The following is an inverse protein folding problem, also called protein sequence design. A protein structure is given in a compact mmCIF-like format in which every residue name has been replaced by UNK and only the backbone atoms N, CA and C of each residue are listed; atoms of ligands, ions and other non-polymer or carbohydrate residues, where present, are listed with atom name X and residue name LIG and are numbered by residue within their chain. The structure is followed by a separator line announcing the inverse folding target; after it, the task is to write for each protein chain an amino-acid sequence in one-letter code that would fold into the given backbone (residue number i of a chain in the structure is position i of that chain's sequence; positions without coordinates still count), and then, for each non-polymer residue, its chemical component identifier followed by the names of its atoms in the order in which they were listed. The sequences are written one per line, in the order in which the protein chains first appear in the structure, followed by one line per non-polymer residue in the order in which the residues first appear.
data_IF_209950219711
#
_entry.id   IF_209950219711
#
_cell.length_a   1.000
_cell.length_b   1.000
_cell.length_c   1.000
_cell.angle_alpha   90.00
_cell.angle_beta   90.00
_cell.angle_gamma   90.00
#
_symmetry.space_group_name_H-M   'P 1'
#
loop_
_entity.id
_entity.type
_entity.pdbx_description
1 polymer ?
#
# COMPACT_ATOMS: atom_id res chain seq x y z
N UNK A 1 -14.04 11.87 7.18
CA UNK A 1 -12.67 11.21 6.41
C UNK A 1 -11.69 10.11 6.64
N UNK A 2 -11.29 9.77 6.27
CA UNK A 2 -10.34 8.59 7.06
C UNK A 2 -9.24 8.85 5.94
N UNK A 3 -8.01 9.23 6.53
CA UNK A 3 -6.23 9.36 5.96
C UNK A 3 -5.97 7.97 6.63
N UNK A 4 -6.01 7.17 5.46
CA UNK A 4 -5.43 5.89 5.82
C UNK A 4 -3.68 6.13 5.92
N UNK A 5 -2.96 6.22 7.03
CA UNK A 5 -1.66 6.14 7.02
C UNK A 5 -0.84 4.66 7.24
N UNK A 6 -0.46 4.59 5.76
CA UNK A 6 0.77 3.26 6.36
C UNK A 6 2.20 3.62 6.18
N UNK A 7 2.46 3.98 7.59
CA UNK A 7 3.94 4.24 7.95
C UNK A 7 4.89 3.18 7.14
N UNK A 8 6.45 3.67 7.12
CA UNK A 8 7.41 2.71 7.10
C UNK A 8 7.73 2.14 8.54
N UNK A 9 8.23 0.78 8.52
CA UNK A 9 8.52 0.54 9.56
C UNK A 9 9.90 1.27 10.46
N UNK A 10 9.94 2.13 11.65
CA UNK A 10 10.73 3.05 11.96
C UNK A 10 11.01 4.32 12.52
N UNK A 11 9.00 4.78 12.20
CA UNK A 11 9.67 6.56 12.39
C UNK A 11 8.79 6.37 13.82
N UNK A 12 9.39 6.41 15.03
CA UNK A 12 8.89 6.55 16.23
C UNK A 12 8.38 8.24 16.25
N UNK A 13 7.28 8.37 15.99
CA UNK A 13 6.50 9.40 15.88
C UNK A 13 6.36 9.73 17.52
N UNK A 14 7.04 10.60 18.09
CA UNK A 14 6.91 11.37 19.48
C UNK A 14 5.24 11.17 19.94
N UNK A 15 5.13 10.37 20.86
CA UNK A 15 3.95 10.32 21.41
C UNK A 15 3.42 11.85 21.86
N UNK A 16 2.31 12.42 22.01
CA UNK A 16 1.93 13.82 22.32
C UNK A 16 1.69 13.69 23.69
N UNK A 17 2.38 14.13 24.77
CA UNK A 17 2.22 14.10 26.28
C UNK A 17 1.14 14.52 26.59
N UNK A 18 -0.26 15.15 26.07
CA UNK A 18 -0.94 16.22 25.64
C UNK A 18 -1.90 15.55 24.66
N UNK A 19 -3.34 14.71 24.55
CA UNK A 19 -4.05 15.11 23.43
C UNK A 19 -4.77 16.26 23.26
N UNK A 20 -4.13 17.45 23.53
CA UNK A 20 -4.53 18.72 22.97
C UNK A 20 -4.88 18.84 21.50
N UNK A 21 -6.03 19.00 21.12
CA UNK A 21 -6.15 19.81 19.89
C UNK A 21 -5.32 21.56 19.75
N UNK A 22 -4.50 21.53 18.67
CA UNK A 22 -3.69 23.02 18.25
C UNK A 22 -4.37 23.48 16.91
N UNK A 23 -4.77 24.34 16.95
CA UNK A 23 -4.45 24.88 15.34
C UNK A 23 -3.62 25.55 14.81
N UNK A 24 -3.30 24.89 14.15
CA UNK A 24 -2.09 25.26 13.11
C UNK A 24 -2.32 26.34 12.20
N UNK A 25 -2.22 27.63 12.31
CA UNK A 25 -2.73 28.66 11.43
C UNK A 25 -1.18 29.50 11.60
N UNK A 26 -1.55 29.88 10.25
CA UNK A 26 -0.81 30.86 9.55
C UNK A 26 0.69 30.89 9.07
N UNK A 27 0.26 30.00 7.88
CA UNK A 27 0.98 29.72 6.29
C UNK A 27 0.79 30.77 4.91
N UNK A 28 1.69 31.01 4.36
CA UNK A 28 0.73 31.70 2.84
C UNK A 28 0.17 30.64 2.19
N UNK A 29 -0.54 30.55 1.07
CA UNK A 29 -1.15 29.37 0.35
C UNK A 29 -1.66 28.14 1.13
N UNK A 30 -2.93 28.62 2.26
CA UNK A 30 -3.61 27.83 2.65
C UNK A 30 -4.55 27.14 1.66
N UNK A 31 -5.35 26.08 1.37
CA UNK A 31 -6.16 25.53 0.87
C UNK A 31 -7.65 26.54 1.06
N UNK A 32 -8.49 26.38 0.48
CA UNK A 32 -9.68 27.06 0.34
C UNK A 32 -10.34 26.36 0.89
N UNK A 33 -11.70 26.75 2.19
CA UNK A 33 -12.11 25.72 2.77
C UNK A 33 -13.23 25.25 1.81
N UNK A 34 -12.96 23.22 2.38
CA UNK A 34 -13.71 22.64 1.45
C UNK A 34 -14.14 21.54 2.43
N UNK A 35 -15.00 20.79 1.27
CA UNK A 35 -15.27 19.07 1.59
C UNK A 35 -15.12 18.36 0.89
N UNK A 36 -15.49 16.94 1.00
CA UNK A 36 -15.13 15.79 0.51
C UNK A 36 -13.81 15.37 -0.26
N UNK A 37 -12.90 16.34 0.10
CA UNK A 37 -11.35 16.49 -0.32
C UNK A 37 -10.82 14.85 -0.11
N UNK A 38 -9.77 14.30 -0.29
CA UNK A 38 -8.88 13.25 -0.35
C UNK A 38 -7.89 13.70 0.40
N UNK A 39 -7.37 13.36 1.20
CA UNK A 39 -6.03 13.06 1.65
C UNK A 39 -5.22 11.97 2.29
N UNK A 40 -3.81 11.80 1.92
CA UNK A 40 -3.15 11.26 2.25
C UNK A 40 -1.46 11.61 2.69
N UNK A 41 -0.93 11.25 3.08
CA UNK A 41 -0.02 11.09 3.66
C UNK A 41 1.36 10.07 2.81
N UNK A 42 2.18 10.86 2.81
CA UNK A 42 3.70 10.57 1.88
C UNK A 42 4.56 10.98 2.37
N UNK A 43 5.97 10.31 3.07
CA UNK A 43 6.83 11.00 4.21
C UNK A 43 6.44 11.67 4.89
N UNK A 44 7.04 13.18 4.88
CA UNK A 44 6.60 13.85 5.62
C UNK A 44 5.76 15.11 5.03
N UNK A 45 5.13 14.64 4.11
CA UNK A 45 4.14 15.81 3.36
C UNK A 45 2.85 15.03 3.46
N UNK A 46 1.85 15.86 3.40
CA UNK A 46 0.53 15.65 3.68
C UNK A 46 -0.28 16.46 2.34
N UNK A 47 -0.87 15.34 1.52
CA UNK A 47 -1.17 15.61 0.39
C UNK A 47 -2.62 15.45 0.24
N UNK A 48 -3.31 16.93 -0.38
CA UNK A 48 -5.14 17.58 -0.30
C UNK A 48 -5.38 17.34 -2.21
N UNK A 49 -6.11 16.72 -2.74
CA UNK A 49 -6.69 17.11 -3.42
C UNK A 49 -8.09 16.76 -3.84
N UNK A 50 -8.73 17.77 -4.84
CA UNK A 50 -9.81 18.72 -5.13
C UNK A 50 -10.97 18.43 -3.41
N UNK A 51 -12.20 18.01 -3.55
CA UNK A 51 -12.86 18.81 -2.93
C UNK A 51 -14.26 19.46 -3.60
N UNK A 52 -14.71 20.25 -2.46
CA UNK A 52 -16.11 21.19 -2.74
C UNK A 52 -16.01 22.15 -1.91
N UNK A 53 -15.78 23.58 -2.32
CA UNK A 53 -15.29 25.10 -1.52
C UNK A 53 -16.90 25.54 -0.79
N UNK A 54 -17.82 25.26 -1.56
CA UNK A 54 -19.56 25.40 -2.00
C UNK A 54 -19.90 25.46 -2.50
N UNK A 55 -19.33 26.35 -3.43
CA UNK A 55 -19.77 26.79 -5.31
C UNK A 55 -19.16 25.78 -6.34
N UNK A 56 -17.80 25.42 -6.45
CA UNK A 56 -17.49 24.83 -7.30
C UNK A 56 -16.45 23.38 -6.68
N UNK A 57 -16.66 22.59 -7.87
CA UNK A 57 -15.59 21.21 -7.78
C UNK A 57 -14.29 21.29 -7.62
N UNK A 58 -13.36 20.98 -7.00
CA UNK A 58 -11.77 21.80 -6.87
C UNK A 58 -10.57 20.13 -7.41
N UNK A 59 -9.89 20.66 -8.50
CA UNK A 59 -9.11 19.81 -9.05
C UNK A 59 -7.67 20.41 -8.65
N UNK A 60 -7.70 21.06 -7.66
CA UNK A 60 -6.36 21.47 -7.20
C UNK A 60 -5.66 20.54 -5.66
N UNK A 61 -4.12 20.44 -6.23
CA UNK A 61 -3.46 19.44 -5.24
C UNK A 61 -2.36 20.80 -4.36
N UNK A 62 -2.66 20.63 -2.96
CA UNK A 62 -1.24 21.10 -2.26
C UNK A 62 -1.22 20.10 -1.47
N UNK A 63 0.33 20.29 -0.57
CA UNK A 63 1.47 19.07 -0.39
C UNK A 63 1.46 20.15 1.32
N UNK A 64 1.03 19.79 2.53
CA UNK A 64 1.04 20.24 3.78
C UNK A 64 2.61 19.91 4.21
N UNK A 65 3.49 20.46 4.29
CA UNK A 65 4.71 19.84 4.89
C UNK A 65 4.38 19.95 6.66
N UNK A 66 4.82 18.66 6.97
CA UNK A 66 4.26 18.22 8.06
C UNK A 66 5.79 18.77 9.65
N UNK A 67 6.64 18.45 8.31
CA UNK A 67 8.05 18.88 9.29
C UNK A 67 8.52 20.25 9.61
N UNK A 68 7.94 21.74 8.26
CA UNK A 68 7.50 22.79 8.46
C UNK A 68 6.47 23.42 8.64
N UNK A 69 5.24 22.80 9.09
CA UNK A 69 3.87 23.01 9.23
C UNK A 69 3.35 24.09 8.08
N UNK A 70 3.99 24.05 6.96
CA UNK A 70 3.72 24.81 5.91
C UNK A 70 3.02 24.25 4.35
N UNK A 71 1.68 25.42 3.98
CA UNK A 71 1.71 24.49 2.60
C UNK A 71 2.08 25.28 1.79
N UNK A 72 1.95 23.96 0.74
CA UNK A 72 2.57 24.77 -0.91
C UNK A 72 1.35 24.33 -2.02
N UNK A 73 0.90 25.18 -2.87
CA UNK A 73 0.39 24.70 -3.98
C UNK A 73 1.23 23.73 -4.61
N UNK A 74 0.79 22.58 -4.94
CA UNK A 74 1.14 21.82 -5.83
C UNK A 74 0.81 21.50 -7.67
N UNK A 75 1.53 22.40 -8.33
CA UNK A 75 1.03 22.68 -9.63
C UNK A 75 0.83 21.55 -10.40
N UNK A 76 -0.49 21.06 -10.82
CA UNK A 76 -1.31 20.35 -11.83
C UNK A 76 -0.62 19.82 -13.18
N UNK A 77 0.33 18.97 -13.14
CA UNK A 77 1.34 18.61 -14.42
C UNK A 77 0.58 17.25 -15.29
N UNK A 78 0.64 17.14 -16.51
CA UNK A 78 0.27 15.83 -16.95
C UNK A 78 -1.31 15.66 -16.97
N UNK A 79 -1.37 14.69 -17.12
CA UNK A 79 -2.93 14.27 -16.81
C UNK A 79 -3.80 14.59 -15.90
N UNK A 80 -4.14 15.64 -15.68
CA UNK A 80 -4.68 16.21 -14.18
C UNK A 80 -5.88 15.51 -14.14
N UNK A 81 -6.33 15.26 -13.21
CA UNK A 81 -8.22 14.81 -12.80
C UNK A 81 -9.16 15.89 -12.71
N UNK A 82 -10.19 15.98 -13.82
CA UNK A 82 -11.32 16.75 -13.75
C UNK A 82 -11.67 17.06 -12.07
N UNK A 83 -11.94 18.23 -11.90
CA UNK A 83 -12.61 18.60 -10.86
C UNK A 83 -13.66 17.91 -10.18
N UNK A 84 -13.49 17.76 -8.91
CA UNK A 84 -14.20 15.74 -7.83
C UNK A 84 -14.35 16.09 -6.69
N UNK A 85 -15.21 16.02 -6.21
CA UNK A 85 -15.51 15.47 -4.73
C UNK A 85 -16.15 13.62 -4.07
N UNK A 86 -15.80 13.56 -3.13
CA UNK A 86 -16.55 12.89 -2.36
C UNK A 86 -15.61 11.10 -3.08
N UNK A 87 -14.47 11.35 -3.87
CA UNK A 87 -13.39 10.56 -4.08
C UNK A 87 -12.85 9.88 -3.10
N UNK A 88 -12.05 8.78 -3.31
CA UNK A 88 -11.35 8.11 -2.49
C UNK A 88 -9.55 8.66 -3.22
N UNK A 89 -8.80 8.12 -2.04
CA UNK A 89 -7.38 8.04 -2.49
C UNK A 89 -6.64 7.32 -1.33
N UNK A 90 -5.62 6.65 -2.15
CA UNK A 90 -4.39 5.55 -1.67
C UNK A 90 -3.10 6.20 -1.56
N UNK A 91 -2.28 5.29 -1.41
CA UNK A 91 -0.60 5.68 -1.43
C UNK A 91 -0.09 4.10 -1.42
N UNK A 92 0.23 4.30 -2.86
CA UNK A 92 1.51 2.80 -2.86
C UNK A 92 2.81 3.09 -3.70
N UNK A 93 4.01 2.65 -3.16
CA UNK A 93 5.01 2.76 -3.39
C UNK A 93 4.92 4.47 -3.49
N UNK A 94 6.10 4.72 -4.40
CA UNK A 94 6.05 6.56 -4.62
C UNK A 94 4.94 7.23 -5.47
N UNK A 95 4.02 6.83 -5.24
CA UNK A 95 2.59 7.36 -5.42
C UNK A 95 1.13 7.29 -4.97
N UNK A 96 0.15 8.28 -5.09
CA UNK A 96 -1.09 8.69 -4.51
C UNK A 96 -2.27 8.05 -5.81
N UNK A 97 -3.22 7.27 -5.66
CA UNK A 97 -3.63 6.53 -6.79
C UNK A 97 -5.21 7.79 -6.23
N UNK A 98 -5.85 8.17 -7.02
CA UNK A 98 -7.88 8.55 -6.80
C UNK A 98 -8.47 8.03 -7.46
N UNK A 99 -9.75 7.58 -7.29
CA UNK A 99 -10.50 6.38 -7.80
C UNK A 99 -12.33 7.59 -7.49
N UNK A 100 -12.57 7.55 -8.89
CA UNK A 100 -14.40 8.00 -8.87
C UNK A 100 -14.62 9.59 -8.17
N UNK A 101 -15.88 9.75 -7.90
CA UNK A 101 -16.05 11.01 -7.28
C UNK A 101 -16.90 11.37 -8.46
N UNK A 102 -16.97 12.67 -8.15
CA UNK A 102 -18.63 13.76 -9.43
C UNK A 102 -18.01 14.39 -8.42
N UNK A 103 -18.62 15.50 -9.84
CA UNK A 103 -18.40 16.92 -10.65
C UNK A 103 -19.18 17.86 -9.54
N UNK A 104 -19.73 18.91 -10.57
CA UNK A 104 -20.19 20.24 -10.01
C UNK A 104 -22.04 20.16 -11.00
N UNK A 105 -21.90 19.15 -11.54
CA UNK A 105 -23.07 18.64 -13.04
C UNK A 105 -23.10 17.44 -12.72
N UNK A 106 -23.12 16.91 -11.36
CA UNK A 106 -23.77 15.63 -10.69
C UNK A 106 -23.27 14.45 -11.59
N UNK A 107 -21.86 14.77 -12.59
CA UNK A 107 -21.14 13.85 -13.87
C UNK A 107 -20.11 12.70 -12.62
N UNK A 108 -20.26 11.31 -12.43
CA UNK A 108 -19.77 10.73 -11.17
C UNK A 108 -18.27 9.62 -12.34
N UNK A 109 -17.44 9.53 -11.88
CA UNK A 109 -16.22 9.57 -12.44
C UNK A 109 -16.05 7.84 -12.05
N UNK A 110 -15.39 6.76 -13.21
CA UNK A 110 -15.12 5.62 -12.83
C UNK A 110 -13.55 5.50 -13.42
N UNK A 111 -13.00 6.44 -13.31
CA UNK A 111 -11.31 6.79 -13.80
C UNK A 111 -10.46 6.23 -12.31
N UNK A 112 -9.50 5.76 -12.75
CA UNK A 112 -8.32 5.77 -11.94
C UNK A 112 -7.19 6.41 -12.68
N UNK A 113 -6.53 7.57 -11.24
CA UNK A 113 -5.41 8.51 -11.73
C UNK A 113 -4.47 8.32 -10.97
N UNK A 114 -3.16 8.49 -10.79
CA UNK A 114 -1.95 8.25 -10.37
C UNK A 114 -1.45 9.64 -10.27
N UNK A 115 -0.83 10.63 -9.33
CA UNK A 115 0.20 11.23 -8.70
C UNK A 115 1.22 10.66 -8.49
N UNK A 116 2.01 11.33 -9.27
CA UNK A 116 4.06 10.40 -8.58
C UNK A 116 4.28 11.67 -7.73
N UNK A 117 4.52 11.26 -6.66
CA UNK A 117 5.44 12.11 -6.08
C UNK A 117 7.08 12.35 -6.34
N UNK A 118 7.50 11.61 -7.01
CA UNK A 118 9.02 11.98 -7.26
C UNK A 118 8.72 13.30 -8.51
N UNK A 119 7.63 12.58 -9.25
CA UNK A 119 7.98 13.34 -10.76
C UNK A 119 6.92 14.76 -10.58
N UNK A 120 6.23 14.87 -9.54
CA UNK A 120 4.76 16.00 -9.16
C UNK A 120 3.89 15.68 -10.63
N UNK A 121 3.49 14.51 -11.24
CA UNK A 121 3.05 14.71 -12.25
C UNK A 121 1.62 13.72 -12.37
N UNK A 122 0.53 14.08 -12.76
CA UNK A 122 -0.96 12.89 -12.84
C UNK A 122 -0.51 12.21 -14.27
N UNK A 123 -0.94 11.08 -14.27
CA UNK A 123 -1.48 10.27 -15.41
C UNK A 123 -2.54 9.04 -15.14
N UNK A 124 -3.23 8.63 -16.13
CA UNK A 124 -3.84 7.77 -16.13
C UNK A 124 -3.52 6.51 -15.81
N UNK A 125 -4.27 6.12 -15.55
CA UNK A 125 -3.98 3.99 -15.20
C UNK A 125 -5.22 3.51 -15.59
N UNK A 126 -4.72 2.61 -16.73
CA UNK A 126 -5.68 1.81 -17.24
C UNK A 126 -5.78 0.63 -16.30
N UNK A 127 -6.76 0.27 -16.41
CA UNK A 127 -7.24 -0.96 -15.61
C UNK A 127 -7.64 -2.39 -16.28
N UNK A 128 -7.63 -3.42 -16.30
CA UNK A 128 -8.14 -4.77 -17.02
C UNK A 128 -9.03 -5.00 -16.29
N UNK A 129 -9.97 -6.11 -16.85
CA UNK A 129 -11.14 -6.78 -16.56
C UNK A 129 -12.27 -5.39 -16.60
N UNK A 130 -13.54 -6.04 -15.51
CA UNK A 130 -14.93 -4.89 -15.68
C UNK A 130 -14.33 -3.86 -14.43
N UNK A 131 -14.28 -2.79 -14.58
CA UNK A 131 -13.90 -1.69 -13.56
C UNK A 131 -15.01 -1.41 -12.70
N UNK A 132 -15.20 -0.79 -11.41
CA UNK A 132 -16.35 -0.38 -11.31
C UNK A 132 -16.89 0.78 -11.45
N UNK A 133 -18.30 0.55 -11.32
CA UNK A 133 -19.14 1.65 -12.09
C UNK A 133 -19.11 3.02 -11.84
N UNK A 134 -19.14 4.15 -12.67
CA UNK A 134 -19.06 5.31 -11.77
C UNK A 134 -19.65 5.82 -10.48
N UNK A 135 -19.03 6.17 -9.67
CA UNK A 135 -19.48 6.66 -8.24
C UNK A 135 -18.87 7.06 -7.22
N UNK A 136 -19.36 7.76 -6.61
CA UNK A 136 -19.32 8.80 -5.36
C UNK A 136 -19.28 7.88 -4.07
N UNK A 137 -18.81 8.62 -2.51
CA UNK A 137 -19.22 8.23 -1.32
C UNK A 137 -18.74 6.25 -1.57
N UNK A 138 -17.95 5.81 -1.84
CA UNK A 138 -17.56 4.47 -1.81
C UNK A 138 -16.19 5.18 -0.92
N UNK A 139 -15.34 3.75 -0.52
CA UNK A 139 -13.95 3.75 0.32
C UNK A 139 -12.89 2.70 -0.49
N UNK A 140 -11.91 3.25 -0.33
CA UNK A 140 -10.55 2.54 -0.83
C UNK A 140 -9.69 1.99 0.39
N UNK A 141 -9.24 1.27 0.67
CA UNK A 141 -7.58 0.63 0.45
C UNK A 141 -7.10 -0.03 -0.17
N UNK A 142 -5.45 0.28 0.50
CA UNK A 142 -4.52 -0.89 -0.25
C UNK A 142 -4.25 -2.18 1.32
N UNK A 143 -4.12 -2.72 0.28
CA UNK A 143 -3.19 -4.73 0.56
C UNK A 143 -2.34 -5.16 -0.51
N UNK A 144 -1.25 -5.18 -0.46
CA UNK A 144 0.01 -5.50 -1.12
C UNK A 144 -0.17 -4.68 -2.34
N UNK A 145 -0.61 -5.35 -3.38
CA UNK A 145 -0.71 -4.50 -4.77
C UNK A 145 -1.80 -4.15 -5.32
N UNK A 146 -2.91 -4.55 -4.19
CA UNK A 146 -4.05 -3.94 -4.73
C UNK A 146 -4.73 -3.50 -4.15
N UNK A 147 -5.29 -2.40 -4.69
CA UNK A 147 -6.95 -1.10 -3.89
C UNK A 147 -8.08 -1.74 -3.94
N UNK A 148 -8.77 -2.46 -3.21
CA UNK A 148 -10.12 -2.34 -2.34
C UNK A 148 -10.71 -1.41 -2.21
N UNK A 149 -11.86 -1.35 -3.52
CA UNK A 149 -13.34 -0.60 -3.10
C UNK A 149 -14.07 -1.22 -2.84
N UNK A 150 -14.73 -0.91 -1.67
CA UNK A 150 -16.04 -1.05 -1.22
C UNK A 150 -17.39 -0.06 -1.41
N UNK A 151 -18.49 -0.45 -1.82
CA UNK A 151 -19.49 -0.07 -1.85
C UNK A 151 -19.74 1.32 -2.61
N UNK A 152 -20.62 2.33 -2.20
CA UNK A 152 -20.74 3.75 -2.70
C UNK A 152 -22.16 4.00 -3.46
N UNK A 153 -21.99 4.97 -4.25
CA UNK A 153 -23.52 5.34 -4.71
C UNK A 153 -22.69 5.64 -6.28
N UNK A 154 -23.37 5.16 -7.15
CA UNK A 154 -24.22 5.19 -9.04
C UNK A 154 -25.11 5.74 -9.56
N UNK A 155 -25.79 6.31 -8.22
CA UNK A 155 -27.52 6.22 -8.69
C UNK A 155 -27.97 5.09 -7.80
N UNK A 156 -27.66 4.16 -7.43
CA UNK A 156 -27.80 3.29 -6.42
C UNK A 156 -27.28 3.46 -5.00
N UNK A 157 -27.11 3.11 -4.09
CA UNK A 157 -26.43 2.36 -2.88
C UNK A 157 -25.85 1.12 -3.24
N UNK A 158 -24.60 0.98 -3.41
CA UNK A 158 -23.75 -0.08 -3.51
C UNK A 158 -23.12 -1.00 -2.29
N UNK A 159 -22.93 -2.23 -2.13
CA UNK A 159 -22.24 -2.88 -1.35
C UNK A 159 -21.44 -3.70 -1.98
N UNK A 160 -20.98 -3.68 -3.48
CA UNK A 160 -19.72 -4.51 -3.77
C UNK A 160 -19.20 -3.87 -3.83
N UNK A 161 -17.90 -4.96 -3.75
CA UNK A 161 -16.24 -5.12 -3.55
C UNK A 161 -15.38 -5.44 -5.01
N UNK A 162 -14.61 -4.59 -5.25
CA UNK A 162 -13.48 -4.82 -5.97
C UNK A 162 -12.20 -4.70 -5.58
N UNK A 163 -11.63 -5.24 -6.60
CA UNK A 163 -10.10 -5.54 -6.20
C UNK A 163 -9.32 -4.95 -7.45
N UNK A 164 -8.30 -4.15 -7.78
CA UNK A 164 -8.31 -3.43 -8.57
C UNK A 164 -6.50 -3.89 -8.52
N UNK A 165 -5.87 -4.54 -9.34
CA UNK A 165 -4.41 -4.48 -9.23
C UNK A 165 -3.90 -3.00 -9.66
N UNK A 166 -3.01 -2.39 -8.49
CA UNK A 166 -2.23 -1.09 -9.06
C UNK A 166 -0.87 -1.87 -8.98
N UNK A 167 -0.21 -1.14 -9.97
CA UNK A 167 1.77 -1.75 -9.99
C UNK A 167 2.37 -0.44 -9.45
N UNK A 168 3.10 -1.23 -8.75
CA UNK A 168 4.27 -0.52 -7.62
C UNK A 168 4.73 0.49 -8.11
N UNK A 169 4.92 1.92 -7.76
CA UNK A 169 5.80 2.62 -8.14
C UNK A 169 7.12 2.94 -7.62
N UNK A 170 7.86 2.23 -8.23
CA UNK A 170 9.46 2.13 -7.56
C UNK A 170 9.91 3.77 -7.80
N UNK A 171 10.95 4.47 -6.81
CA UNK A 171 11.72 5.22 -6.83
C UNK A 171 12.33 5.04 -7.78
N UNK A 172 12.44 7.02 -8.62
CA UNK A 172 13.12 7.16 -9.50
C UNK A 172 14.51 6.80 -10.12
N UNK A 173 15.53 6.64 -8.83
CA UNK A 173 16.50 6.03 -8.74
C UNK A 173 16.62 4.78 -8.81
N UNK A 174 16.01 4.27 -8.16
CA UNK A 174 15.75 2.71 -8.65
C UNK A 174 15.33 1.98 -10.04
N UNK A 175 14.01 3.03 -10.67
CA UNK A 175 14.10 2.90 -11.76
C UNK A 175 14.75 3.10 -12.55
N UNK A 176 15.90 4.05 -12.76
CA UNK A 176 16.90 4.33 -13.16
C UNK A 176 17.79 3.21 -13.27
N UNK A 177 18.23 2.85 -12.09
CA UNK A 177 19.29 1.32 -11.68
C UNK A 177 19.08 0.29 -12.29
N UNK A 178 17.89 -0.08 -12.31
CA UNK A 178 17.14 -0.99 -12.91
C UNK A 178 17.06 -0.86 -15.00
N UNK A 179 16.74 0.10 -15.26
CA UNK A 179 17.04 0.32 -16.36
C UNK A 179 18.40 0.30 -16.91
N UNK A 180 19.12 0.71 -16.26
CA UNK A 180 21.00 0.91 -16.22
C UNK A 180 21.07 -0.68 -16.32
N UNK A 181 20.82 -1.53 -15.37
CA UNK A 181 21.14 -3.22 -15.30
C UNK A 181 20.37 -4.20 -16.43
N UNK A 182 19.25 -3.41 -17.52
CA UNK A 182 18.74 -4.37 -17.93
C UNK A 182 19.13 -3.94 -19.74
N UNK A 183 19.82 -2.46 -19.41
CA UNK A 183 20.64 -2.33 -20.69
C UNK A 183 21.74 -2.27 -21.10
N UNK A 184 22.84 -3.53 -19.95
CA UNK A 184 23.76 -3.47 -20.32
C UNK A 184 24.27 -5.06 -20.92
N UNK A 185 23.15 -5.71 -22.28
CA UNK A 185 22.81 -6.98 -22.94
C UNK A 185 23.35 -6.84 -24.38
N UNK A 186 24.13 -6.82 -24.84
CA UNK A 186 24.65 -6.48 -25.77
C UNK A 186 25.24 -8.30 -26.45
N UNK A 187 24.86 -8.70 -27.52
CA UNK A 187 24.83 -10.04 -27.39
C UNK A 187 26.06 -10.65 -28.09
N UNK A 188 26.63 -12.50 -27.48
CA UNK A 188 27.32 -13.34 -28.00
C UNK A 188 26.55 -14.60 -28.12
N UNK A 189 26.42 -14.78 -29.44
CA UNK A 189 25.64 -16.32 -28.99
C UNK A 189 26.60 -17.49 -28.70
N UNK A 190 25.84 -18.22 -27.86
CA UNK A 190 26.47 -19.51 -27.47
C UNK A 190 25.20 -20.88 -27.36
N UNK A 191 25.24 -21.60 -28.58
CA UNK A 191 24.11 -22.31 -28.63
C UNK A 191 24.57 -23.18 -27.64
N UNK A 192 23.83 -24.03 -26.47
CA UNK A 192 24.14 -25.65 -25.92
C UNK A 192 23.03 -26.05 -25.31
N UNK A 193 22.47 -26.95 -25.95
CA UNK A 193 20.93 -27.47 -26.15
C UNK A 193 20.50 -27.72 -24.77
N UNK A 194 18.97 -27.23 -24.36
CA UNK A 194 17.97 -27.71 -23.31
C UNK A 194 17.57 -29.26 -24.33
N UNK A 195 17.01 -30.18 -22.98
CA UNK A 195 17.06 -31.38 -22.89
C UNK A 195 14.83 -31.22 -23.29
N UNK A 196 14.97 -32.30 -24.42
CA UNK A 196 13.48 -32.50 -24.87
C UNK A 196 12.53 -32.65 -23.33
N UNK A 197 11.77 -31.47 -22.87
CA UNK A 197 10.49 -31.89 -22.04
C UNK A 197 9.63 -31.44 -23.11
N UNK A 198 9.10 -32.23 -23.84
CA UNK A 198 7.68 -32.52 -24.47
C UNK A 198 6.72 -31.37 -24.75
N UNK A 199 6.42 -30.98 -25.60
CA UNK A 199 5.09 -30.08 -25.71
C UNK A 199 3.91 -30.41 -25.01
N UNK A 200 3.18 -30.45 -24.12
CA UNK A 200 1.89 -30.20 -23.59
C UNK A 200 1.76 -29.44 -24.43
N UNK A 201 0.43 -29.72 -25.61
CA UNK A 201 -0.13 -28.90 -26.69
C UNK A 201 -1.09 -27.94 -25.77
N UNK A 202 -1.54 -27.06 -26.03
CA UNK A 202 -2.33 -26.16 -25.78
C UNK A 202 -3.69 -26.84 -26.00
N UNK A 203 -4.62 -27.11 -25.21
CA UNK A 203 -5.73 -27.67 -25.75
C UNK A 203 -7.08 -27.49 -24.71
N UNK A 204 -7.85 -26.94 -25.58
CA UNK A 204 -9.17 -25.90 -25.22
C UNK A 204 -10.04 -26.15 -23.93
N UNK A 205 -10.21 -25.28 -23.10
CA UNK A 205 -11.24 -25.34 -22.07
C UNK A 205 -10.38 -26.13 -20.53
N UNK A 206 -9.30 -25.02 -20.32
CA UNK A 206 -9.12 -25.35 -18.69
C UNK A 206 -10.52 -24.62 -17.62
N UNK A 207 -10.85 -25.91 -17.36
CA UNK A 207 -12.11 -25.48 -16.48
C UNK A 207 -11.91 -24.24 -15.49
N UNK A 208 -12.40 -22.91 -15.68
CA UNK A 208 -12.03 -22.16 -14.78
C UNK A 208 -12.37 -22.08 -13.19
N UNK A 209 -12.93 -22.77 -12.93
CA UNK A 209 -13.11 -23.80 -11.81
C UNK A 209 -12.07 -24.84 -11.43
N UNK A 210 -11.11 -25.29 -11.84
CA UNK A 210 -10.04 -25.80 -11.62
C UNK A 210 -8.86 -25.17 -11.62
N UNK A 211 -8.90 -23.79 -12.63
CA UNK A 211 -7.80 -22.74 -12.10
C UNK A 211 -8.05 -22.17 -11.00
N UNK A 212 -8.99 -21.96 -10.50
CA UNK A 212 -9.48 -21.65 -9.30
C UNK A 212 -9.58 -21.93 -8.22
N UNK A 213 -9.57 -23.13 -7.73
CA UNK A 213 -8.88 -24.12 -6.96
C UNK A 213 -7.98 -24.11 -7.08
N UNK A 214 -6.84 -24.45 -8.33
CA UNK A 214 -5.42 -24.41 -8.00
C UNK A 214 -4.87 -23.07 -7.34
N UNK A 215 -5.49 -21.93 -7.33
CA UNK A 215 -4.97 -20.67 -7.00
C UNK A 215 -5.48 -21.12 -5.69
N UNK A 216 -6.77 -21.33 -5.29
CA UNK A 216 -6.89 -21.05 -3.89
C UNK A 216 -5.53 -22.68 -2.92
N UNK A 217 -5.77 -23.69 -3.46
CA UNK A 217 -4.91 -24.56 -2.85
C UNK A 217 -3.34 -23.61 -3.02
N UNK A 218 -2.76 -22.97 -3.72
CA UNK A 218 -1.63 -22.43 -3.73
C UNK A 218 -1.68 -21.18 -2.23
N UNK A 219 -2.61 -20.62 -2.17
CA UNK A 219 -2.51 -19.38 -1.13
C UNK A 219 -3.04 -20.29 0.16
N UNK A 220 -3.73 -21.57 0.50
CA UNK A 220 -3.59 -22.30 1.41
C UNK A 220 -2.37 -23.00 2.22
N UNK A 221 -1.72 -23.28 0.97
CA UNK A 221 -0.56 -23.57 1.08
C UNK A 221 0.65 -22.61 1.85
N UNK A 222 0.67 -21.44 1.20
CA UNK A 222 1.44 -19.98 1.72
C UNK A 222 0.55 -19.62 3.03
N UNK A 223 -0.27 -19.81 3.26
CA UNK A 223 -0.83 -19.29 4.74
C UNK A 223 -0.08 -20.59 5.76
N UNK A 224 -0.71 -22.12 5.28
CA UNK A 224 -0.21 -22.95 6.28
C UNK A 224 1.55 -22.96 6.36
N UNK A 225 2.40 -22.79 5.45
CA UNK A 225 3.47 -22.09 5.52
C UNK A 225 4.65 -20.94 6.48
N UNK A 226 3.29 -20.16 6.36
CA UNK A 226 3.46 -18.75 7.38
C UNK A 226 3.42 -19.15 8.80
N UNK A 227 1.82 -20.04 8.98
CA UNK A 227 1.65 -20.91 10.22
C UNK A 227 2.73 -21.81 11.18
N UNK A 228 3.05 -22.21 10.32
CA UNK A 228 4.80 -23.07 10.72
C UNK A 228 5.22 -22.18 10.59
N UNK A 229 6.21 -21.08 9.64
CA UNK A 229 6.83 -20.40 10.57
C UNK A 229 6.37 -19.71 11.70
N UNK A 230 5.24 -19.08 12.10
CA UNK A 230 5.27 -18.54 13.39
C UNK A 230 5.59 -19.22 14.87
N UNK A 231 5.78 -20.60 14.49
CA UNK A 231 5.59 -21.53 15.69
C UNK A 231 7.06 -21.97 15.66
N UNK A 232 8.28 -21.60 14.82
CA UNK A 232 9.87 -22.18 14.54
C UNK A 232 10.42 -20.55 15.27
N UNK A 233 11.49 -21.31 16.09
CA UNK A 233 12.70 -20.13 16.71
C UNK A 233 13.10 -18.71 15.54
N UNK A 234 13.26 -18.19 15.81
CA UNK A 234 13.54 -16.68 15.10
C UNK A 234 15.05 -16.63 14.85
N UNK A 235 16.02 -17.68 15.20
CA UNK A 235 17.14 -17.05 15.22
C UNK A 235 17.71 -18.72 14.25
N UNK A 236 17.13 -19.89 14.66
CA UNK A 236 17.68 -20.88 13.71
C UNK A 236 16.58 -21.64 12.61
N UNK A 237 15.37 -21.23 13.05
CA UNK A 237 14.27 -21.18 11.83
C UNK A 237 14.13 -22.73 11.60
N UNK A 238 14.41 -23.91 12.59
CA UNK A 238 14.20 -25.31 12.57
C UNK A 238 13.81 -25.82 13.86
N UNK A 239 13.76 -25.41 14.63
CA UNK A 239 13.15 -25.17 16.01
C UNK A 239 12.35 -24.87 16.40
N UNK A 240 11.11 -25.51 17.35
CA UNK A 240 10.06 -24.68 17.73
C UNK A 240 10.18 -23.80 18.99
N UNK A 241 9.42 -22.24 19.12
CA UNK A 241 9.98 -21.30 20.20
C UNK A 241 9.20 -22.55 21.28
N UNK A 242 10.06 -22.36 22.16
CA UNK A 242 9.90 -23.18 23.25
C UNK A 242 10.44 -22.37 24.65
N UNK A 243 10.90 -21.07 24.47
CA UNK A 243 11.34 -20.16 25.47
C UNK A 243 10.27 -18.82 25.97
N UNK A 244 10.26 -18.37 26.77
CA UNK A 244 9.48 -17.30 27.40
C UNK A 244 10.64 -16.56 28.00
N UNK A 245 10.91 -15.22 27.17
CA UNK A 245 11.65 -14.22 28.23
C UNK A 245 11.02 -13.39 29.04
N UNK A 246 11.40 -12.99 30.55
CA UNK A 246 10.10 -13.13 31.20
C UNK A 246 10.52 -11.35 31.25
N UNK A 247 11.67 -11.05 30.95
CA UNK A 247 11.77 -9.03 31.01
C UNK A 247 10.70 -8.32 30.15
N UNK A 248 10.40 -9.13 28.95
CA UNK A 248 9.55 -9.04 28.08
C UNK A 248 8.41 -9.65 27.67
N UNK A 249 8.32 -10.81 28.49
CA UNK A 249 7.07 -11.66 28.20
C UNK A 249 7.04 -12.00 26.35
N UNK A 250 8.27 -12.18 24.95
CA UNK A 250 8.07 -12.32 24.38
C UNK A 250 8.93 -14.29 23.66
N UNK A 251 8.24 -14.13 22.89
CA UNK A 251 8.37 -15.91 22.82
C UNK A 251 8.43 -16.04 21.20
N UNK A 252 9.96 -15.97 20.96
CA UNK A 252 10.80 -15.66 20.24
C UNK A 252 11.74 -16.92 19.43
N UNK A 253 12.40 -17.60 20.96
CA UNK A 253 13.53 -18.43 20.58
C UNK A 253 13.53 -19.64 21.21
N UNK A 254 14.43 -20.79 20.58
CA UNK A 254 13.92 -22.03 20.88
C UNK A 254 15.37 -22.19 22.31
N UNK A 255 15.06 -22.99 23.41
CA UNK A 255 16.21 -23.12 24.49
C UNK A 255 17.72 -23.11 24.15
N UNK A 256 18.05 -23.58 23.06
CA UNK A 256 19.17 -24.38 22.47
C UNK A 256 19.88 -22.36 22.23
N UNK A 257 19.14 -22.00 21.41
CA UNK A 257 19.69 -20.58 20.71
C UNK A 257 20.05 -19.55 21.56
N UNK A 258 19.01 -19.84 22.85
CA UNK A 258 19.44 -18.26 24.00
C UNK A 258 20.32 -18.56 24.38
N UNK A 259 20.78 -19.47 24.48
CA UNK A 259 22.59 -19.23 24.84
C UNK A 259 23.23 -18.48 24.33
N UNK A 260 23.10 -18.02 22.63
CA UNK A 260 23.83 -17.25 21.77
C UNK A 260 23.06 -15.92 21.95
N UNK A 261 22.08 -15.38 22.47
CA UNK A 261 21.86 -14.18 22.89
C UNK A 261 21.79 -13.80 24.06
N UNK A 262 22.02 -12.59 24.31
CA UNK A 262 22.07 -11.72 25.31
C UNK A 262 20.66 -10.74 25.56
N UNK A 263 20.15 -10.60 24.18
CA UNK A 263 18.81 -9.78 23.92
C UNK A 263 17.45 -9.95 23.46
N UNK A 264 16.85 -9.65 23.47
CA UNK A 264 15.70 -10.45 22.73
C UNK A 264 15.85 -9.67 21.60
N UNK A 265 15.17 -11.12 20.61
CA UNK A 265 15.40 -10.75 18.95
C UNK A 265 13.71 -9.92 18.55
N UNK A 266 12.90 -9.86 19.54
CA UNK A 266 11.87 -9.02 19.13
C UNK A 266 11.62 -7.45 19.33
N UNK A 267 12.48 -7.10 20.50
CA UNK A 267 12.01 -6.05 21.17
C UNK A 267 13.74 -5.25 22.38
N UNK A 268 14.61 -5.92 22.06
CA UNK A 268 16.19 -5.59 22.05
C UNK A 268 16.18 -5.62 23.48
N UNK A 269 15.46 -5.73 24.41
CA UNK A 269 15.63 -6.07 25.75
C UNK A 269 16.41 -6.98 26.12
N UNK A 270 17.51 -6.46 27.33
CA UNK A 270 18.58 -7.16 27.95
C UNK A 270 17.86 -8.35 28.16
N UNK A 271 18.26 -9.88 28.73
CA UNK A 271 17.49 -10.75 28.79
C UNK A 271 18.93 -10.82 30.13
N UNK A 272 17.46 -11.43 31.41
CA UNK A 272 18.16 -11.21 32.78
C UNK A 272 17.06 -12.65 33.56
N UNK A 273 15.96 -12.86 32.85
CA UNK A 273 15.31 -13.72 33.35
C UNK A 273 14.40 -15.17 32.09
N UNK A 274 14.65 -15.46 32.03
CA UNK A 274 13.89 -16.59 31.18
C UNK A 274 13.45 -18.21 31.78
N UNK A 275 12.46 -18.77 30.98
CA UNK A 275 11.71 -20.06 30.87
C UNK A 275 11.31 -20.78 30.27
N UNK A 276 12.17 -21.91 29.76
CA UNK A 276 11.57 -22.99 29.56
C UNK A 276 10.75 -23.89 29.32
N UNK A 277 8.92 -23.44 28.09
CA UNK A 277 7.88 -24.34 28.65
C UNK A 277 8.00 -25.43 27.41
N UNK A 278 8.08 -26.59 27.99
CA UNK A 278 7.72 -27.77 27.52
C UNK A 278 6.38 -27.79 26.88
N UNK A 279 6.02 -27.41 25.48
CA UNK A 279 4.79 -28.17 25.06
C UNK A 279 4.39 -29.61 25.46
N UNK A 280 2.86 -29.66 26.26
CA UNK A 280 2.33 -30.91 26.17
C UNK A 280 1.83 -30.90 24.76
#
# INVERSE_FOLDING_TARGET
MMVCWYGPPGVVAETPKNGGAHEVTETDNVPVGRFGHSAVVYQSGMFVFGGWDGHDTLDDLYEFSITTSQWYNVPGRGDVPPSRYRHSAVVHGCAMFVFGGVDKRQARFSDLCEFSFDNRSWSRVKTTGDPPSARTFHRACMYGSCMYILGGFDGTRRNDMYKIAVPEQLPRDEKRRRRMALGSGDGDAEAQAEPDIGEVAEGPHENKEIVRLRLQVLELQKRLESEQERHLCKICFEREINTVILDCNHRAVCSRCLDQVNTCPLCRADITSTRTTYNA
#
